data_IF_372784725663
#
_entry.id   IF_372784725663
#
_cell.length_a   1.000
_cell.length_b   1.000
_cell.length_c   1.000
_cell.angle_alpha   90.00
_cell.angle_beta   90.00
_cell.angle_gamma   90.00
#
_symmetry.space_group_name_H-M   'P 1'
#
loop_
_entity.id
_entity.type
_entity.pdbx_description
1 polymer ?
#
# COMPACT_ATOMS: atom_id res chain seq x y z
N UNK A 1 15.95 15.38 -16.96
CA UNK A 1 15.16 14.51 -16.78
C UNK A 1 14.43 14.27 -15.50
N UNK A 2 13.13 14.14 -15.44
CA UNK A 2 12.83 14.53 -13.50
C UNK A 2 12.78 13.87 -12.72
N UNK A 3 13.83 13.29 -12.30
CA UNK A 3 13.99 12.77 -11.14
C UNK A 3 13.33 13.68 -9.93
N UNK A 4 11.60 13.08 -9.37
CA UNK A 4 10.98 14.06 -8.48
C UNK A 4 11.74 12.97 -7.41
N UNK A 5 11.80 13.66 -6.74
CA UNK A 5 12.40 13.57 -5.18
C UNK A 5 11.14 13.40 -4.09
N UNK A 6 10.47 12.34 -3.42
CA UNK A 6 10.20 12.57 -2.77
C UNK A 6 10.89 11.92 -1.39
N UNK A 7 11.38 13.47 -0.83
CA UNK A 7 12.15 13.71 0.16
C UNK A 7 10.90 13.29 1.62
N UNK A 8 11.63 11.91 2.17
CA UNK A 8 10.99 10.83 3.10
C UNK A 8 10.86 12.43 4.52
N UNK A 9 9.60 13.22 4.34
CA UNK A 9 9.15 14.38 6.05
C UNK A 9 9.46 12.70 6.93
N UNK A 10 10.15 12.45 7.80
CA UNK A 10 10.04 11.70 9.12
C UNK A 10 10.05 13.33 10.04
N UNK A 11 9.08 13.56 10.42
CA UNK A 11 8.90 14.30 12.25
C UNK A 11 7.74 13.74 12.69
N UNK A 12 6.98 13.06 13.46
CA UNK A 12 6.81 12.87 14.48
C UNK A 12 6.70 12.05 15.27
N UNK A 13 6.62 12.69 16.60
CA UNK A 13 7.29 12.10 18.19
C UNK A 13 6.99 11.13 18.78
N UNK A 14 7.92 10.32 18.71
CA UNK A 14 7.46 9.24 20.19
C UNK A 14 6.16 8.13 20.38
N UNK A 15 6.36 7.14 20.07
CA UNK A 15 5.73 6.34 20.86
C UNK A 15 6.30 5.08 19.79
N UNK A 16 7.03 4.28 20.51
CA UNK A 16 7.67 2.36 20.33
C UNK A 16 6.58 1.80 19.57
N UNK A 17 5.58 1.69 18.81
CA UNK A 17 5.56 0.86 17.65
C UNK A 17 6.27 0.57 16.94
N UNK A 18 6.55 -0.89 16.74
CA UNK A 18 7.97 -1.59 16.17
C UNK A 18 7.20 -0.97 14.85
N UNK A 19 8.55 -0.09 14.11
CA UNK A 19 8.25 -0.08 12.94
C UNK A 19 8.16 -0.95 11.65
N UNK A 20 6.70 -1.04 11.02
CA UNK A 20 6.66 -2.35 10.63
C UNK A 20 6.85 -2.17 9.19
N UNK A 21 8.55 -2.51 8.58
CA UNK A 21 8.89 -2.17 7.08
C UNK A 21 7.28 -2.36 6.76
N UNK A 22 6.75 -1.07 5.38
CA UNK A 22 5.76 -1.19 4.70
C UNK A 22 6.16 -1.62 3.68
N UNK A 23 5.66 -2.13 2.02
CA UNK A 23 6.07 -2.00 1.25
C UNK A 23 5.80 -0.65 0.72
N UNK A 24 6.91 -0.40 -0.45
CA UNK A 24 7.17 1.13 -0.81
C UNK A 24 6.06 1.21 -1.49
N UNK A 25 5.05 2.48 -1.68
CA UNK A 25 4.25 2.85 -2.17
C UNK A 25 4.35 3.14 -3.79
N UNK A 26 5.78 2.67 -4.35
CA UNK A 26 5.88 2.87 -5.55
C UNK A 26 6.18 1.84 -6.07
N UNK A 27 5.68 0.38 -5.30
CA UNK A 27 5.51 -1.01 -6.08
C UNK A 27 4.09 -0.96 -5.91
N UNK A 28 3.20 -0.19 -5.46
CA UNK A 28 1.41 -0.17 -5.77
C UNK A 28 1.19 0.36 -6.49
N UNK A 29 -0.25 -0.03 -7.21
CA UNK A 29 -0.88 0.65 -8.14
C UNK A 29 -2.00 1.12 -7.92
N UNK A 30 -2.59 1.93 -7.56
CA UNK A 30 -3.79 2.59 -6.80
C UNK A 30 -4.39 3.65 -7.35
N UNK A 31 -5.88 4.11 -6.80
CA UNK A 31 -6.38 5.32 -7.13
C UNK A 31 -7.09 5.60 -6.06
N UNK A 32 -7.61 6.88 -6.19
CA UNK A 32 -8.57 7.63 -5.66
C UNK A 32 -10.26 7.51 -5.44
N UNK A 33 -10.89 6.76 -4.67
CA UNK A 33 -12.64 6.59 -4.75
C UNK A 33 -12.91 7.88 -4.61
N UNK A 34 -14.29 8.04 -4.95
CA UNK A 34 -15.21 9.18 -4.65
C UNK A 34 -15.57 9.87 -3.12
N UNK A 35 -15.00 9.02 -2.26
CA UNK A 35 -14.78 9.05 -0.50
C UNK A 35 -13.70 9.69 -0.71
N UNK A 36 -12.45 9.99 -1.04
CA UNK A 36 -10.88 10.08 -0.80
C UNK A 36 -10.25 9.27 -0.14
N UNK A 37 -10.58 8.34 -0.50
CA UNK A 37 -9.54 6.85 0.06
C UNK A 37 -9.17 6.03 -1.10
N UNK A 38 -8.13 5.76 -0.78
CA UNK A 38 -6.89 4.76 -1.54
C UNK A 38 -7.52 3.28 -2.27
N UNK A 39 -7.83 3.28 -2.89
CA UNK A 39 -7.73 1.52 -3.73
C UNK A 39 -7.03 1.01 -4.38
N UNK A 40 -6.10 -0.25 -3.84
CA UNK A 40 -5.31 -0.35 -4.47
C UNK A 40 -6.05 -1.15 -5.13
N UNK A 41 -4.85 -1.03 -6.81
CA UNK A 41 -5.90 -2.12 -7.68
C UNK A 41 -4.82 -2.43 -8.79
N UNK A 42 -3.21 -2.98 -7.89
CA UNK A 42 -2.11 -3.34 -8.31
C UNK A 42 -0.76 -3.87 -7.20
N UNK A 43 -0.07 -5.09 -7.91
CA UNK A 43 1.11 -4.73 -6.99
C UNK A 43 2.10 -5.33 -8.11
N UNK A 44 3.00 -4.74 -8.19
CA UNK A 44 3.92 -5.08 -9.31
C UNK A 44 5.28 -4.39 -8.78
N UNK A 45 6.11 -5.33 -7.65
CA UNK A 45 7.16 -4.81 -7.46
C UNK A 45 8.43 -5.12 -7.54
N UNK A 46 9.35 -4.32 -7.98
CA UNK A 46 10.72 -4.62 -8.66
C UNK A 46 11.40 -5.26 -8.20
N UNK A 47 10.84 -5.89 -6.88
CA UNK A 47 12.28 -7.13 -6.45
C UNK A 47 11.22 -8.34 -6.15
N UNK A 48 11.41 -9.38 -5.98
CA UNK A 48 10.82 -10.66 -5.32
C UNK A 48 10.33 -10.02 -4.13
N UNK A 49 9.16 -9.49 -3.93
CA UNK A 49 8.75 -9.69 -2.81
C UNK A 49 7.82 -10.65 -2.39
N UNK A 50 8.05 -11.67 -1.05
CA UNK A 50 6.89 -12.68 -0.33
C UNK A 50 6.08 -11.99 0.41
N UNK A 51 6.35 -10.74 1.04
CA UNK A 51 5.77 -10.74 2.39
C UNK A 51 5.38 -9.57 2.10
N UNK A 52 4.13 -9.02 1.76
CA UNK A 52 3.72 -7.58 1.31
C UNK A 52 3.24 -7.29 2.52
N UNK A 53 2.91 -5.96 2.88
CA UNK A 53 3.07 -5.32 4.20
C UNK A 53 2.52 -3.74 3.47
N UNK A 54 1.02 -4.12 3.67
CA UNK A 54 0.22 -2.70 3.29
C UNK A 54 -0.01 -1.30 3.85
N UNK A 55 0.64 0.24 3.50
CA UNK A 55 0.48 0.93 4.41
C UNK A 55 -0.88 1.10 4.79
N UNK A 56 -0.98 1.83 6.09
CA UNK A 56 -2.81 2.11 6.35
C UNK A 56 -3.01 2.94 5.72
N UNK A 57 -2.23 4.32 5.47
CA UNK A 57 -2.36 5.34 4.29
C UNK A 57 -1.49 5.44 3.04
N UNK A 58 -1.97 6.18 2.15
CA UNK A 58 -1.16 6.57 0.47
C UNK A 58 -1.18 8.11 0.71
N UNK A 59 -0.39 9.03 0.77
CA UNK A 59 -0.69 10.16 0.83
C UNK A 59 -1.44 11.02 1.52
N UNK A 60 -1.22 10.24 2.77
CA UNK A 60 -2.60 10.81 3.60
C UNK A 60 -3.68 10.53 3.47
N UNK A 61 -4.26 8.94 2.64
CA UNK A 61 -5.82 8.79 2.49
C UNK A 61 -5.65 7.63 3.09
N UNK A 62 -6.75 7.07 3.47
CA UNK A 62 -6.79 5.68 4.33
C UNK A 62 -6.90 4.93 3.06
N UNK A 63 -5.81 3.87 2.97
CA UNK A 63 -5.64 2.36 2.44
C UNK A 63 -7.60 1.49 2.86
N UNK A 64 -8.85 1.76 2.26
CA UNK A 64 -9.47 0.97 2.36
C UNK A 64 -10.28 -0.29 1.63
N UNK A 65 -9.68 -0.31 0.61
CA UNK A 65 -10.07 -1.22 -0.86
C UNK A 65 -9.22 -1.89 -1.46
N UNK A 66 -9.49 -2.84 -1.70
CA UNK A 66 -8.51 -4.11 -2.31
C UNK A 66 -9.36 -3.77 -3.82
N UNK A 67 -8.60 -3.65 -4.78
CA UNK A 67 -9.30 -4.20 -5.85
C UNK A 67 -9.75 -5.21 -6.78
N UNK A 68 -10.35 -5.48 -7.68
CA UNK A 68 -10.37 -6.95 -8.54
C UNK A 68 -8.88 -7.15 -8.80
N UNK A 69 -8.42 -8.45 -8.70
CA UNK A 69 -7.18 -9.29 -9.35
C UNK A 69 -6.04 -8.08 -9.03
N UNK A 70 -6.22 -7.16 -7.93
CA UNK A 70 -5.52 -6.17 -7.31
C UNK A 70 -4.02 -6.92 -7.25
N UNK A 71 -3.58 -8.15 -6.75
CA UNK A 71 -2.44 -9.16 -6.25
C UNK A 71 -2.79 -10.38 -7.45
N UNK A 72 -3.32 -10.03 -8.03
CA UNK A 72 -3.26 -11.65 -9.45
C UNK A 72 -2.41 -11.55 -9.36
N UNK A 73 -1.59 -12.86 -9.71
CA UNK A 73 -0.33 -13.30 -10.58
C UNK A 73 1.30 -12.79 -9.93
N UNK A 74 0.65 -12.59 -8.74
CA UNK A 74 2.19 -12.01 -7.70
C UNK A 74 3.06 -13.07 -7.27
N UNK A 75 3.87 -13.28 -6.80
CA UNK A 75 4.47 -14.39 -6.16
C UNK A 75 4.51 -14.12 -4.36
N UNK A 76 3.70 -12.93 -4.15
CA UNK A 76 3.59 -12.78 -2.42
C UNK A 76 2.79 -14.08 -2.18
N UNK A 77 3.21 -14.68 -0.78
CA UNK A 77 2.72 -15.59 0.66
C UNK A 77 1.97 -15.11 1.08
N UNK A 78 2.27 -14.36 1.60
CA UNK A 78 1.90 -13.58 3.25
C UNK A 78 1.64 -11.84 2.53
N UNK A 79 0.11 -11.35 3.22
CA UNK A 79 -0.02 -10.08 3.10
C UNK A 79 -0.85 -9.74 4.21
N UNK A 80 -0.34 -8.37 4.95
CA UNK A 80 -0.49 -8.06 6.11
C UNK A 80 -1.42 -6.69 5.69
N UNK A 81 -2.99 -7.03 6.47
CA UNK A 81 -4.14 -6.20 6.07
C UNK A 81 -3.64 -5.04 6.97
N UNK A 82 -3.68 -3.84 6.54
CA UNK A 82 -3.99 -2.92 7.32
C UNK A 82 -5.51 -2.66 7.99
N UNK A 83 -5.64 -2.09 9.50
CA UNK A 83 -6.92 -1.87 10.31
C UNK A 83 -8.09 -1.26 9.14
N UNK A 84 -7.57 -0.36 8.40
CA UNK A 84 -8.30 0.69 7.66
C UNK A 84 -9.04 0.13 6.56
N UNK A 85 -8.85 -1.19 6.20
CA UNK A 85 -9.43 -1.97 5.10
C UNK A 85 -10.89 -2.38 4.90
N UNK A 86 -12.07 -1.96 4.23
CA UNK A 86 -13.08 -2.07 4.33
C UNK A 86 -13.54 -2.93 3.34
N UNK A 87 -12.57 -3.07 1.94
CA UNK A 87 -13.47 -3.78 1.08
C UNK A 87 -12.33 -4.54 0.66
N UNK A 88 -12.73 -6.46 -0.11
CA UNK A 88 -11.85 -6.83 -0.83
C UNK A 88 -12.53 -7.08 -1.63
N UNK A 89 -12.31 -6.91 -2.95
CA UNK A 89 -13.33 -7.68 -4.32
C UNK A 89 -12.66 -8.81 -5.08
N UNK A 90 -13.79 -9.11 -5.94
CA UNK A 90 -13.43 -10.35 -6.47
C UNK A 90 -12.07 -10.49 -6.50
N UNK A 91 -11.00 -11.60 -6.55
CA UNK A 91 -9.94 -12.17 -6.68
C UNK A 91 -8.93 -10.89 -6.36
N UNK A 92 -9.01 -10.08 -5.55
CA UNK A 92 -7.85 -9.47 -5.21
C UNK A 92 -7.24 -9.79 -4.47
#
# INVERSE_FOLDING_TARGET
MKKSNCILITVITATTAAFANFTAASDLTFSTNSNNEIVITGFAPSASIRDLRIPPEINGLDVTTFGASAFSSTSITKATLPSSVKHIKYRA
#
